data_IF_507328296295
#
_entry.id   IF_507328296295
#
_cell.length_a   1.000
_cell.length_b   1.000
_cell.length_c   1.000
_cell.angle_alpha   90.00
_cell.angle_beta   90.00
_cell.angle_gamma   90.00
#
_symmetry.space_group_name_H-M   'P 1'
#
loop_
_entity.id
_entity.type
_entity.pdbx_description
1 polymer ?
#
# COMPACT_ATOMS: atom_id res chain seq x y z
N UNK A 1 20.80 -7.94 -25.18
CA UNK A 1 19.72 -8.24 -23.86
C UNK A 1 19.72 -7.19 -23.00
N UNK A 2 18.44 -5.98 -22.72
CA UNK A 2 18.43 -5.09 -22.39
C UNK A 2 18.09 -5.28 -20.33
N UNK A 3 19.85 -5.46 -20.06
CA UNK A 3 19.81 -5.65 -18.35
C UNK A 3 20.02 -4.08 -17.94
N UNK A 4 20.14 -3.20 -18.55
CA UNK A 4 20.14 -1.91 -18.21
C UNK A 4 18.83 -1.15 -17.41
N UNK A 5 18.31 -2.03 -17.24
CA UNK A 5 16.92 -1.91 -16.23
C UNK A 5 16.89 -2.18 -15.09
N UNK A 6 17.66 -3.13 -14.69
CA UNK A 6 18.17 -3.31 -13.54
C UNK A 6 19.26 -3.24 -12.72
N UNK A 7 20.03 -2.26 -13.28
CA UNK A 7 20.84 -1.30 -12.66
C UNK A 7 20.41 0.29 -12.44
N UNK A 8 19.25 0.66 -12.79
CA UNK A 8 18.92 1.96 -12.82
C UNK A 8 18.49 2.63 -11.50
N UNK A 9 19.13 3.47 -10.93
CA UNK A 9 18.87 3.57 -9.42
C UNK A 9 17.72 4.02 -9.36
N UNK A 10 16.98 4.58 -10.31
CA UNK A 10 15.21 5.44 -10.16
C UNK A 10 14.95 4.83 -11.41
N UNK A 11 13.97 4.00 -11.76
CA UNK A 11 13.24 4.28 -12.56
C UNK A 11 11.98 5.45 -12.75
N UNK A 12 11.83 6.03 -13.86
CA UNK A 12 10.97 7.08 -14.29
C UNK A 12 9.55 7.07 -13.83
N UNK A 13 9.36 5.23 -14.04
CA UNK A 13 7.77 5.11 -13.54
C UNK A 13 7.71 4.49 -11.84
N UNK A 14 8.47 5.08 -11.27
CA UNK A 14 8.64 4.64 -9.73
C UNK A 14 7.68 6.21 -9.19
N UNK A 15 6.56 5.52 -8.48
CA UNK A 15 6.01 6.80 -7.49
C UNK A 15 6.81 6.65 -6.32
N UNK A 16 7.74 7.74 -5.92
CA UNK A 16 9.02 7.93 -4.79
C UNK A 16 7.52 9.11 -4.15
N UNK A 17 7.84 8.90 -2.58
CA UNK A 17 7.41 10.09 -1.43
C UNK A 17 8.42 10.09 -0.80
N UNK A 18 8.63 11.33 -0.62
CA UNK A 18 9.98 11.69 0.10
C UNK A 18 9.59 11.68 1.68
N UNK A 19 10.82 11.76 2.36
CA UNK A 19 10.21 11.54 4.18
C UNK A 19 9.93 12.44 4.55
N UNK A 20 9.76 14.30 4.09
CA UNK A 20 9.07 15.10 4.44
C UNK A 20 7.82 14.58 4.08
N UNK A 21 7.11 13.70 3.00
CA UNK A 21 5.92 13.79 2.97
C UNK A 21 5.06 12.72 3.83
N UNK A 22 6.30 11.56 4.13
CA UNK A 22 5.92 10.63 4.82
C UNK A 22 5.81 11.25 5.76
N UNK A 23 6.65 11.94 6.99
CA UNK A 23 6.61 12.71 8.26
C UNK A 23 5.22 13.30 8.17
N UNK A 24 4.95 13.97 7.75
CA UNK A 24 4.32 15.19 7.34
C UNK A 24 2.65 14.03 7.64
N UNK A 25 2.52 12.82 6.74
CA UNK A 25 1.53 12.14 6.61
C UNK A 25 1.37 11.09 8.34
N UNK A 26 2.62 10.67 8.85
CA UNK A 26 2.26 10.43 10.07
C UNK A 26 2.22 11.08 11.59
N UNK A 27 2.14 12.01 11.19
CA UNK A 27 1.86 13.42 11.97
C UNK A 27 0.91 13.22 11.84
N UNK A 28 0.00 13.91 10.86
CA UNK A 28 -1.52 13.34 10.15
C UNK A 28 -2.17 12.96 11.37
N UNK A 29 -1.74 11.18 10.77
CA UNK A 29 -2.52 10.14 11.73
C UNK A 29 -2.36 9.86 13.22
N UNK A 30 -1.13 10.59 13.63
CA UNK A 30 -0.78 10.91 15.21
C UNK A 30 -2.27 12.09 15.61
N UNK A 31 -2.50 12.83 14.92
CA UNK A 31 -3.12 13.90 15.50
C UNK A 31 -4.91 13.59 14.87
N UNK A 32 -4.69 12.95 14.65
CA UNK A 32 -6.18 12.17 14.15
C UNK A 32 -6.75 10.85 14.73
N UNK A 33 -6.32 10.07 15.70
CA UNK A 33 -6.49 8.91 16.50
C UNK A 33 -8.23 8.29 16.19
N UNK A 34 -8.31 7.21 15.67
CA UNK A 34 -9.73 5.99 15.46
C UNK A 34 -10.42 6.58 16.65
N UNK A 35 -9.54 6.96 18.15
CA UNK A 35 -10.26 6.99 19.48
C UNK A 35 -10.89 8.07 19.81
N UNK A 36 -10.80 9.44 18.66
CA UNK A 36 -11.22 10.22 18.82
C UNK A 36 -12.16 10.23 17.80
N UNK A 37 -12.51 9.17 16.71
CA UNK A 37 -13.66 9.00 15.78
C UNK A 37 -13.10 8.71 14.48
N UNK A 38 -12.10 9.65 14.32
CA UNK A 38 -11.81 9.87 13.33
C UNK A 38 -11.47 8.57 12.36
N UNK A 39 -12.30 8.92 10.76
CA UNK A 39 -12.08 8.15 9.50
C UNK A 39 -10.92 8.67 8.02
N UNK A 40 -9.76 7.92 7.70
CA UNK A 40 -9.15 8.53 6.93
C UNK A 40 -9.00 7.43 5.71
N UNK A 41 -9.12 8.17 4.81
CA UNK A 41 -8.88 7.25 3.74
C UNK A 41 -7.65 7.85 2.92
N UNK A 42 -6.98 6.98 2.08
CA UNK A 42 -5.77 7.53 1.85
C UNK A 42 -5.66 7.17 -0.18
N UNK A 43 -4.92 7.99 -0.73
CA UNK A 43 -5.03 7.87 -2.35
C UNK A 43 -3.71 8.31 -2.79
N UNK A 44 -3.19 7.12 -3.64
CA UNK A 44 -1.62 7.04 -3.95
C UNK A 44 -2.11 6.79 -5.63
N UNK A 45 -0.74 6.41 -6.28
CA UNK A 45 -0.85 6.34 -7.84
C UNK A 45 -0.38 4.99 -7.71
N UNK A 46 0.37 4.10 -7.64
CA UNK A 46 1.34 3.58 -6.87
C UNK A 46 1.42 2.54 -5.66
N UNK A 47 0.29 1.28 -5.46
CA UNK A 47 0.36 0.42 -4.34
C UNK A 47 1.33 0.69 -3.12
N UNK A 48 0.81 0.73 -1.43
CA UNK A 48 1.80 0.30 -0.64
C UNK A 48 2.33 -1.19 -1.13
N UNK A 49 3.58 -1.27 -0.77
CA UNK A 49 4.20 -2.89 -0.60
C UNK A 49 3.28 -3.54 0.62
N UNK A 50 2.96 -5.18 0.36
CA UNK A 50 1.94 -5.81 1.37
C UNK A 50 0.07 -5.35 1.55
N UNK A 51 0.16 -4.77 -0.23
CA UNK A 51 -1.51 -4.44 -0.02
C UNK A 51 -1.92 -5.78 -0.47
N UNK A 52 -1.41 -6.78 -1.30
CA UNK A 52 -1.96 -8.06 -1.57
C UNK A 52 -2.19 -7.87 -2.86
N UNK A 53 -1.86 -7.19 -4.09
CA UNK A 53 -1.74 -7.02 -4.97
C UNK A 53 -1.73 -8.55 -5.62
N UNK A 54 -3.35 -8.85 -6.57
CA UNK A 54 -3.57 -9.95 -7.14
C UNK A 54 -2.88 -10.40 -8.30
N UNK A 55 -2.37 -9.78 -9.83
CA UNK A 55 -1.79 -9.81 -10.50
C UNK A 55 -0.20 -9.12 -10.57
N UNK A 56 0.86 -9.36 -10.44
CA UNK A 56 1.82 -8.67 -10.49
C UNK A 56 2.47 -8.72 -11.97
N UNK A 57 2.42 -7.98 -12.26
CA UNK A 57 3.46 -8.19 -13.84
C UNK A 57 5.01 -8.29 -13.82
N UNK A 58 5.91 -9.05 -14.80
CA UNK A 58 6.83 -8.88 -13.92
C UNK A 58 7.92 -8.10 -14.52
N UNK A 59 7.22 -7.09 -15.63
CA UNK A 59 7.95 -6.01 -15.84
C UNK A 59 8.14 -4.96 -14.50
N UNK A 60 6.99 -5.19 -14.45
CA UNK A 60 6.68 -3.88 -12.83
C UNK A 60 7.39 -4.02 -11.41
N UNK A 61 7.83 -5.23 -11.49
CA UNK A 61 8.75 -5.85 -10.24
C UNK A 61 9.87 -5.81 -10.76
N UNK A 62 10.63 -5.83 -11.81
CA UNK A 62 11.82 -5.85 -12.50
C UNK A 62 12.43 -4.33 -12.34
N UNK A 63 11.56 -3.34 -13.38
CA UNK A 63 11.62 -2.04 -13.10
C UNK A 63 11.97 -1.34 -12.14
N UNK A 64 11.06 -1.86 -10.52
CA UNK A 64 11.13 -1.35 -9.17
C UNK A 64 9.94 -0.20 -9.41
N UNK A 65 8.90 -0.62 -10.08
CA UNK A 65 7.71 0.47 -9.80
C UNK A 65 6.93 -0.21 -9.34
N UNK A 66 6.20 -1.40 -9.22
CA UNK A 66 5.39 -2.15 -8.53
C UNK A 66 4.60 -1.50 -7.41
N UNK A 67 5.19 -0.84 -6.46
CA UNK A 67 5.03 0.16 -5.21
C UNK A 67 5.70 1.35 -5.02
N UNK A 68 4.85 1.97 -3.65
CA UNK A 68 5.58 3.46 -3.84
C UNK A 68 6.93 2.84 -3.20
N UNK A 69 7.77 3.87 -3.42
CA UNK A 69 9.33 3.57 -2.81
C UNK A 69 9.60 2.05 -2.98
N UNK A 70 9.03 1.59 -3.90
CA UNK A 70 10.01 0.10 -4.03
C UNK A 70 11.44 -0.17 -4.07
N UNK A 71 12.36 0.80 -5.19
CA UNK A 71 13.50 0.98 -4.72
C UNK A 71 13.98 1.16 -3.23
N UNK A 72 13.83 1.48 -2.68
CA UNK A 72 13.62 1.61 -0.91
C UNK A 72 12.92 1.00 0.18
N UNK A 73 13.54 -0.28 0.49
CA UNK A 73 13.25 -1.34 1.63
C UNK A 73 12.78 -0.84 2.58
N UNK A 74 13.34 0.06 3.12
CA UNK A 74 12.35 1.06 4.31
C UNK A 74 11.74 1.40 4.36
N UNK A 75 10.93 2.53 3.58
CA UNK A 75 10.14 3.53 2.89
C UNK A 75 9.14 2.82 2.08
N UNK A 76 9.62 1.34 1.35
CA UNK A 76 8.75 0.32 0.54
C UNK A 76 7.41 -0.16 2.17
N UNK A 77 8.24 -0.47 2.72
CA UNK A 77 8.31 -0.77 4.14
C UNK A 77 6.93 0.09 4.85
N UNK A 78 7.38 1.27 4.97
CA UNK A 78 6.54 1.48 6.15
C UNK A 78 5.15 1.67 5.79
N UNK A 79 4.49 2.38 4.57
CA UNK A 79 2.81 2.33 4.59
C UNK A 79 2.45 1.39 4.77
N UNK A 80 2.52 -0.34 5.05
CA UNK A 80 1.62 -1.26 5.78
C UNK A 80 2.15 -0.86 7.12
N UNK A 81 3.44 -0.57 7.54
CA UNK A 81 3.69 -0.36 9.18
C UNK A 81 2.60 0.53 9.36
N UNK A 82 2.21 2.21 8.64
CA UNK A 82 1.27 2.96 9.50
C UNK A 82 -0.14 2.60 9.15
N UNK A 83 -0.38 1.43 8.08
CA UNK A 83 -1.77 1.13 8.18
C UNK A 83 -1.90 0.32 9.28
N UNK A 84 -1.27 -0.69 10.13
CA UNK A 84 -1.58 -1.61 11.08
C UNK A 84 -0.85 -0.82 12.29
N UNK A 85 -0.58 -0.08 12.23
CA UNK A 85 -0.02 1.33 13.53
C UNK A 85 -1.50 2.06 14.05
N UNK A 86 -1.88 3.00 12.55
CA UNK A 86 -3.14 3.83 13.10
C UNK A 86 -4.18 3.16 12.20
N UNK A 87 -5.44 2.75 13.36
CA UNK A 87 -6.26 2.50 12.93
C UNK A 87 -7.38 3.30 12.72
N UNK A 88 -7.33 4.53 12.64
CA UNK A 88 -7.81 5.68 11.46
C UNK A 88 -7.73 5.40 10.02
N UNK A 89 -6.82 4.73 9.20
CA UNK A 89 -6.83 4.57 8.08
C UNK A 89 -8.09 2.83 7.71
N UNK A 90 -8.87 3.91 7.36
CA UNK A 90 -10.15 2.68 6.60
C UNK A 90 -10.01 1.91 5.43
N UNK A 91 -9.55 2.91 4.49
CA UNK A 91 -9.18 2.35 2.96
C UNK A 91 -7.82 3.11 2.27
N UNK A 92 -7.75 2.84 1.79
CA UNK A 92 -6.40 2.74 0.69
C UNK A 92 -6.45 2.26 -0.45
N UNK A 93 -6.37 3.91 -1.59
CA UNK A 93 -6.87 3.27 -3.63
C UNK A 93 -5.84 3.72 -4.01
N UNK A 94 -5.33 2.82 -4.73
CA UNK A 94 -3.81 3.01 -5.53
C UNK A 94 -4.76 2.46 -7.13
N UNK A 95 -4.16 3.49 -8.37
CA UNK A 95 -4.19 2.85 -9.89
C UNK A 95 -2.95 2.25 -10.08
N UNK A 96 -2.03 2.86 -11.26
CA UNK A 96 -0.98 2.11 -11.39
C UNK A 96 -0.77 1.73 -12.60
N UNK A 97 -1.83 0.22 -11.72
CA UNK A 97 -1.51 -1.28 -13.06
C UNK A 97 -2.55 -1.04 -14.09
N UNK A 98 -3.49 -0.03 -14.32
CA UNK A 98 -4.71 0.11 -15.32
C UNK A 98 -5.57 -1.12 -16.24
N UNK A 99 -5.04 -2.13 -15.48
CA UNK A 99 -5.78 -3.12 -15.76
C UNK A 99 -6.66 -3.38 -14.29
N UNK A 100 -8.11 -2.99 -15.36
CA UNK A 100 -9.74 -3.42 -14.40
C UNK A 100 -9.63 -4.51 -13.81
N UNK A 101 -9.34 -5.22 -12.85
CA UNK A 101 -9.65 -6.39 -12.55
C UNK A 101 -10.88 -6.61 -11.88
N UNK A 102 -11.68 -7.71 -12.46
CA UNK A 102 -13.11 -7.58 -12.19
C UNK A 102 -13.32 -8.21 -10.84
N UNK A 103 -13.81 -7.27 -9.89
CA UNK A 103 -14.14 -7.62 -8.76
C UNK A 103 -15.74 -8.62 -8.45
N UNK A 104 -15.80 -9.50 -8.63
CA UNK A 104 -16.67 -10.65 -8.38
C UNK A 104 -16.29 -10.73 -6.90
N UNK A 105 -16.83 -9.96 -6.11
CA UNK A 105 -16.71 -9.85 -4.41
C UNK A 105 -15.42 -8.83 -4.02
N UNK A 106 -15.71 -7.85 -4.21
CA UNK A 106 -14.89 -6.28 -3.66
C UNK A 106 -15.71 -6.45 -2.04
N UNK A 107 -15.23 -7.22 -1.13
CA UNK A 107 -15.19 -6.78 0.12
C UNK A 107 -13.88 -8.36 0.75
N UNK A 108 -13.28 -8.56 -0.03
CA UNK A 108 -12.32 -9.96 0.30
C UNK A 108 -11.33 -9.64 1.26
N UNK A 109 -10.65 -9.41 2.60
CA UNK A 109 -11.64 -10.88 3.61
C UNK A 109 -12.80 -10.06 4.43
N UNK A 110 -13.73 -10.72 4.78
CA UNK A 110 -14.77 -10.35 6.45
C UNK A 110 -13.73 -10.47 7.74
N UNK A 111 -13.77 -9.48 8.44
CA UNK A 111 -13.97 -9.73 9.93
C UNK A 111 -14.33 -11.05 10.55
N UNK A 112 -13.34 -12.24 10.41
CA UNK A 112 -13.52 -13.22 11.67
C UNK A 112 -12.95 -12.79 12.91
N UNK A 113 -13.70 -13.03 13.77
CA UNK A 113 -13.37 -12.83 14.95
C UNK A 113 -11.88 -13.50 15.04
N UNK A 114 -11.40 -13.24 15.95
CA UNK A 114 -9.47 -13.51 16.48
C UNK A 114 -9.45 -15.40 16.56
N UNK A 115 -10.88 -15.63 17.44
CA UNK A 115 -11.05 -17.37 17.58
C UNK A 115 -11.51 -17.97 16.41
N UNK A 116 -12.15 -17.59 15.10
CA UNK A 116 -12.19 -17.90 14.00
C UNK A 116 -11.58 -18.91 12.67
N UNK A 117 -10.54 -17.61 12.82
CA UNK A 117 -9.44 -17.84 11.45
C UNK A 117 -8.15 -17.81 11.38
N UNK A 118 -7.15 -18.66 10.76
CA UNK A 118 -6.10 -18.41 10.69
C UNK A 118 -5.06 -17.17 10.99
N UNK A 119 -5.97 -16.65 10.18
CA UNK A 119 -5.32 -14.96 10.03
C UNK A 119 -5.49 -14.02 10.89
N UNK A 120 -5.21 -14.38 12.23
CA UNK A 120 -5.12 -13.12 13.71
C UNK A 120 -4.77 -11.80 12.97
N UNK A 121 -4.10 -11.13 12.62
CA UNK A 121 -3.60 -9.85 12.01
C UNK A 121 -4.26 -9.29 10.85
N UNK A 122 -5.45 -9.01 10.41
CA UNK A 122 -5.99 -8.47 8.99
C UNK A 122 -6.50 -7.25 10.06
N UNK A 123 -6.15 -6.23 9.22
CA UNK A 123 -6.16 -4.43 9.92
C UNK A 123 -7.11 -3.77 9.51
N UNK A 124 -7.61 -3.03 9.95
CA UNK A 124 -8.82 -2.06 9.34
C UNK A 124 -8.65 -1.66 8.46
N UNK A 125 -8.55 -1.56 7.27
CA UNK A 125 -8.09 -0.48 6.55
C UNK A 125 -8.42 -1.76 4.83
N UNK A 126 -9.55 -1.35 4.12
CA UNK A 126 -9.61 -1.92 2.95
C UNK A 126 -8.33 -1.52 1.36
N UNK A 127 -7.92 -2.32 0.87
CA UNK A 127 -7.22 -1.95 0.08
C UNK A 127 -8.08 -2.21 -1.46
N UNK A 128 -8.04 -0.99 -2.00
CA UNK A 128 -8.85 -1.14 -4.01
C UNK A 128 -8.06 -0.61 -4.39
N UNK A 129 -7.92 -0.60 -5.62
CA UNK A 129 -7.80 -0.29 -7.26
C UNK A 129 -8.48 0.45 -7.92
#
# INVERSE_FOLDING_TARGET
GSTIFREAPYTSHEVIVDTAQIDWFEQLLMTHPADDGWKIFVFTHAPPNGSGLRVLQENHVVNGCCWLNHSNEKQCRRFIELVREYRSIKAWFSGHFHLGQDYQDSITFPTIPREEGPYPNRGSCVFAQ
#
